data_IF_737073308393
#
_entry.id   IF_737073308393
#
_cell.length_a   1.000
_cell.length_b   1.000
_cell.length_c   1.000
_cell.angle_alpha   90.00
_cell.angle_beta   90.00
_cell.angle_gamma   90.00
#
_symmetry.space_group_name_H-M   'P 1'
#
loop_
_entity.id
_entity.type
_entity.pdbx_description
1 polymer ?
#
# COMPACT_ATOMS: atom_id res chain seq x y z
N UNK A 1 -1.34 38.36 33.03
CA UNK A 1 -1.08 36.88 34.12
C UNK A 1 -0.42 36.26 33.05
N UNK A 2 1.22 35.82 32.76
CA UNK A 2 1.86 34.96 32.28
C UNK A 2 1.58 33.75 32.78
N UNK A 3 0.70 32.81 32.31
CA UNK A 3 0.67 31.32 32.62
C UNK A 3 1.86 30.55 32.34
N UNK A 4 2.30 30.40 33.52
CA UNK A 4 3.71 29.13 33.10
C UNK A 4 2.97 28.33 32.18
N UNK A 5 3.34 28.29 30.64
CA UNK A 5 2.52 27.49 29.94
C UNK A 5 4.25 26.52 29.11
N UNK A 6 4.47 25.91 30.43
CA UNK A 6 5.80 24.91 30.68
C UNK A 6 5.02 23.56 31.22
N UNK A 7 4.86 22.98 29.29
CA UNK A 7 4.39 21.72 29.51
C UNK A 7 5.33 20.77 30.29
N UNK A 8 5.19 19.76 31.54
CA UNK A 8 5.69 18.59 31.38
C UNK A 8 6.86 17.93 30.24
N UNK A 9 8.28 17.88 29.69
CA UNK A 9 8.52 16.94 28.82
C UNK A 9 7.25 16.03 28.43
N UNK A 10 6.69 15.08 29.31
CA UNK A 10 6.13 14.18 28.91
C UNK A 10 4.98 14.57 28.57
N UNK A 11 4.00 15.47 28.55
CA UNK A 11 2.91 16.24 28.07
C UNK A 11 3.33 16.76 26.89
N UNK A 12 4.58 17.58 26.76
CA UNK A 12 4.67 17.81 25.50
C UNK A 12 5.29 16.66 24.22
N UNK A 13 5.87 15.65 24.72
CA UNK A 13 4.96 14.44 24.01
C UNK A 13 4.05 14.09 23.21
N UNK A 14 3.57 13.86 24.17
CA UNK A 14 1.90 13.27 24.22
C UNK A 14 1.21 14.34 23.54
N UNK A 15 1.43 15.48 23.35
CA UNK A 15 0.81 16.71 22.52
C UNK A 15 1.16 16.54 21.20
N UNK A 16 2.36 16.17 20.75
CA UNK A 16 3.64 16.04 19.46
C UNK A 16 2.71 14.77 19.19
N UNK A 17 2.30 13.55 19.79
CA UNK A 17 1.89 12.61 19.08
C UNK A 17 0.66 12.82 18.57
N UNK A 18 -0.11 13.31 19.71
CA UNK A 18 -1.30 13.54 19.38
C UNK A 18 -1.77 14.01 18.14
N UNK A 19 -1.04 15.18 17.45
CA UNK A 19 -1.41 16.08 16.54
C UNK A 19 -0.52 15.44 15.16
N UNK A 20 0.35 14.33 15.40
CA UNK A 20 0.99 13.11 14.65
C UNK A 20 -0.29 12.24 13.98
N UNK A 21 -0.87 12.46 15.24
CA UNK A 21 -2.17 11.12 14.94
C UNK A 21 -2.79 11.12 14.26
N UNK A 22 -3.60 12.73 14.52
CA UNK A 22 -4.71 13.40 14.04
C UNK A 22 -4.58 13.71 12.46
N UNK A 23 -3.01 13.99 12.02
CA UNK A 23 -2.55 14.37 11.06
C UNK A 23 -2.81 13.11 9.90
N UNK A 24 -2.33 11.74 10.76
CA UNK A 24 -1.80 10.38 10.09
C UNK A 24 -3.51 10.26 9.80
N UNK A 25 -4.40 10.23 10.31
CA UNK A 25 -5.89 10.05 10.25
C UNK A 25 -6.19 10.99 8.97
N UNK A 26 -6.09 12.28 9.07
CA UNK A 26 -6.48 13.04 8.05
C UNK A 26 -5.94 12.82 6.69
N UNK A 27 -4.54 12.25 6.55
CA UNK A 27 -3.88 12.38 5.57
C UNK A 27 -3.10 11.15 5.44
N UNK A 28 -3.93 10.04 4.66
CA UNK A 28 -3.39 8.64 4.39
C UNK A 28 -1.76 8.67 3.67
N UNK A 29 -1.27 9.74 2.99
CA UNK A 29 -0.32 9.55 2.18
C UNK A 29 0.91 9.97 3.26
N UNK A 30 0.83 10.83 4.82
CA UNK A 30 1.56 11.02 5.37
C UNK A 30 1.66 9.97 6.42
N UNK A 31 0.52 9.09 6.44
CA UNK A 31 0.83 8.45 7.28
C UNK A 31 1.34 7.08 6.84
N UNK A 32 1.12 6.61 5.49
CA UNK A 32 2.18 5.76 4.47
C UNK A 32 3.53 6.07 4.82
N UNK A 33 3.64 7.26 4.64
CA UNK A 33 5.16 7.90 4.89
C UNK A 33 5.66 7.40 5.95
N UNK A 34 4.98 7.64 7.28
CA UNK A 34 5.48 7.90 8.62
C UNK A 34 5.89 6.32 9.09
N UNK A 35 4.38 5.49 8.39
CA UNK A 35 4.62 3.82 8.95
C UNK A 35 5.83 3.61 7.88
N UNK A 36 6.35 4.04 6.88
CA UNK A 36 7.66 3.08 5.96
C UNK A 36 8.70 3.71 6.68
N UNK A 37 8.63 4.85 7.66
CA UNK A 37 9.79 5.31 8.15
C UNK A 37 10.17 4.81 9.44
N UNK A 38 9.15 4.37 10.35
CA UNK A 38 9.83 3.70 11.44
C UNK A 38 9.16 2.09 11.03
N UNK A 39 9.35 1.34 10.23
CA UNK A 39 9.76 0.13 9.31
C UNK A 39 8.60 -0.63 10.06
N UNK A 40 7.24 -0.18 10.88
CA UNK A 40 6.47 -1.04 10.96
C UNK A 40 5.55 -1.25 9.44
N UNK A 41 5.21 -2.47 9.80
CA UNK A 41 4.01 -2.57 8.51
C UNK A 41 2.79 -2.63 9.04
N UNK A 42 1.76 -1.00 8.94
CA UNK A 42 0.30 -0.94 9.32
C UNK A 42 -0.36 -1.14 8.00
N UNK A 43 -1.05 -2.40 8.32
CA UNK A 43 -2.49 -2.96 7.60
C UNK A 43 -3.41 -1.44 8.47
N UNK A 44 -3.86 -0.95 6.80
CA UNK A 44 -5.21 0.05 7.05
C UNK A 44 -6.27 -1.12 6.56
N UNK A 45 -7.68 -1.21 7.59
CA UNK A 45 -8.64 -1.91 7.00
C UNK A 45 -9.44 -1.19 6.12
N UNK A 46 -9.41 -0.25 6.11
CA UNK A 46 -10.26 0.46 5.11
C UNK A 46 -10.08 0.82 3.68
N UNK A 47 -11.54 0.66 3.02
CA UNK A 47 -12.12 -0.19 1.54
C UNK A 47 -11.66 0.98 0.92
N UNK A 48 -10.95 2.18 1.30
CA UNK A 48 -10.03 3.13 0.10
C UNK A 48 -8.82 2.31 -0.31
N UNK A 49 -8.10 1.35 -0.03
CA UNK A 49 -6.75 1.10 -0.26
C UNK A 49 -6.98 0.89 -1.82
N UNK A 50 -7.99 0.45 -2.82
CA UNK A 50 -8.07 0.36 -4.14
C UNK A 50 -7.24 1.16 -4.89
N UNK A 51 -6.70 2.25 -4.60
CA UNK A 51 -6.00 3.27 -5.03
C UNK A 51 -4.61 3.41 -5.10
N UNK A 52 -4.08 2.92 -3.98
CA UNK A 52 -2.95 2.58 -3.58
C UNK A 52 -2.11 1.06 -3.16
N UNK A 53 -2.84 0.30 -3.46
CA UNK A 53 -2.77 -1.40 -2.97
C UNK A 53 -1.45 -1.55 -4.04
N UNK A 54 -0.09 -1.71 -3.67
CA UNK A 54 0.98 -2.16 -4.15
C UNK A 54 0.76 -3.59 -4.66
N UNK A 55 1.32 -4.20 -5.79
CA UNK A 55 0.54 -5.70 -5.62
C UNK A 55 1.53 -6.11 -5.52
N UNK A 56 2.76 -5.69 -5.49
CA UNK A 56 4.14 -6.52 -4.58
C UNK A 56 4.28 -7.29 -3.25
N UNK A 57 3.36 -5.87 -2.22
CA UNK A 57 3.42 -6.31 -1.43
C UNK A 57 2.48 -6.81 -0.70
N UNK A 58 0.74 -6.89 -1.45
CA UNK A 58 -0.10 -7.98 -1.31
C UNK A 58 0.01 -9.23 -1.98
N UNK A 59 0.74 -9.15 -2.95
CA UNK A 59 1.53 -10.89 -3.21
C UNK A 59 2.76 -11.37 -2.37
N UNK A 60 3.08 -10.90 -1.82
CA UNK A 60 4.35 -11.09 -1.25
C UNK A 60 3.96 -11.63 0.31
N UNK A 61 3.39 -10.63 0.94
CA UNK A 61 2.41 -10.68 2.85
C UNK A 61 1.25 -11.33 3.03
N UNK A 62 0.18 -11.73 1.66
CA UNK A 62 -1.15 -12.00 1.67
C UNK A 62 -1.29 -13.39 1.27
N UNK A 63 -2.36 -14.00 1.73
CA UNK A 63 -3.08 -15.18 0.75
C UNK A 63 -3.79 -14.55 -0.70
N UNK A 64 -3.40 -15.36 -1.89
CA UNK A 64 -4.01 -15.66 -2.94
C UNK A 64 -5.43 -14.73 -2.61
N UNK A 65 -6.60 -15.33 -1.82
CA UNK A 65 -8.31 -15.19 -1.70
C UNK A 65 -7.92 -13.48 -1.39
N UNK A 66 -6.96 -12.88 -0.56
CA UNK A 66 -6.98 -11.76 0.19
C UNK A 66 -6.42 -10.66 -1.01
N UNK A 67 -5.10 -11.37 -2.04
CA UNK A 67 -5.15 -10.73 -2.94
C UNK A 67 -6.43 -9.98 -4.20
N UNK A 68 -7.05 -11.14 -4.32
CA UNK A 68 -8.08 -11.02 -5.10
C UNK A 68 -8.99 -10.45 -4.71
N UNK A 69 -9.59 -10.54 -3.20
CA UNK A 69 -10.39 -9.54 -2.89
C UNK A 69 -10.29 -7.79 -2.81
N UNK A 70 -8.86 -7.24 -2.54
CA UNK A 70 -8.78 -6.31 -3.21
C UNK A 70 -8.34 -5.73 -4.75
N UNK A 71 -8.43 -6.52 -6.01
CA UNK A 71 -7.89 -6.15 -7.03
C UNK A 71 -9.31 -6.25 -7.70
N UNK A 72 -9.95 -7.31 -7.11
CA UNK A 72 -11.56 -8.27 -7.75
C UNK A 72 -12.82 -6.73 -8.26
N UNK A 73 -12.66 -6.18 -7.54
CA UNK A 73 -13.71 -4.94 -7.55
C UNK A 73 -13.10 -3.71 -8.22
N UNK A 74 -12.26 -3.49 -9.05
CA UNK A 74 -11.45 -2.72 -9.84
C UNK A 74 -11.86 -2.78 -10.77
N UNK A 75 -11.75 -1.89 -12.14
CA UNK A 75 -12.03 -2.01 -13.35
C UNK A 75 -11.09 -2.18 -14.33
N UNK A 76 -11.13 -2.79 -15.31
CA UNK A 76 -10.18 -3.18 -16.39
C UNK A 76 -9.23 -2.04 -16.62
N UNK A 77 -9.55 -1.03 -17.02
CA UNK A 77 -8.83 0.14 -16.92
C UNK A 77 -8.01 0.71 -15.74
N UNK A 78 -8.37 0.34 -14.29
CA UNK A 78 -7.67 0.42 -13.13
C UNK A 78 -6.58 -0.91 -13.48
N UNK A 79 -6.82 -1.76 -13.54
CA UNK A 79 -6.02 -3.20 -13.43
C UNK A 79 -5.19 -3.16 -14.37
N UNK A 80 -5.36 -2.33 -15.66
CA UNK A 80 -4.37 -2.44 -16.65
C UNK A 80 -3.46 -1.15 -16.20
N UNK A 81 -3.62 -0.07 -15.78
CA UNK A 81 -3.18 1.29 -14.98
C UNK A 81 -1.90 0.68 -14.22
N UNK A 82 -2.53 -0.21 -13.19
CA UNK A 82 -1.81 -1.03 -12.02
C UNK A 82 -0.60 -1.81 -12.55
N UNK A 83 -0.89 -2.57 -13.56
CA UNK A 83 -0.07 -3.55 -14.12
C UNK A 83 1.46 -2.87 -14.95
N UNK A 84 0.63 -1.65 -15.36
CA UNK A 84 2.04 -0.83 -16.32
C UNK A 84 2.76 0.05 -15.22
N UNK A 85 1.83 0.96 -14.32
CA UNK A 85 2.31 1.34 -13.07
C UNK A 85 4.05 0.76 -12.38
N UNK A 86 3.53 -0.01 -11.91
CA UNK A 86 4.17 -1.41 -11.24
C UNK A 86 4.89 -2.18 -12.19
N UNK A 87 5.94 -1.62 -13.67
CA UNK A 87 6.17 -2.50 -14.47
C UNK A 87 6.15 -4.27 -14.34
N UNK A 88 4.50 -4.33 -14.47
CA UNK A 88 4.23 -6.26 -14.62
C UNK A 88 3.79 -6.32 -15.89
N UNK A 89 3.00 -5.29 -17.04
CA UNK A 89 2.80 -5.56 -18.13
C UNK A 89 3.45 -4.82 -19.06
N UNK A 90 3.27 -5.03 -20.00
CA UNK A 90 3.66 -3.92 -21.37
C UNK A 90 2.24 -4.07 -21.79
N UNK A 91 1.87 -3.08 -22.98
CA UNK A 91 0.62 -2.71 -23.59
C UNK A 91 0.22 -3.98 -24.78
N UNK A 92 1.69 -4.41 -25.00
CA UNK A 92 1.08 -5.71 -25.69
C UNK A 92 0.39 -6.84 -24.95
N UNK A 93 0.99 -7.00 -23.56
CA UNK A 93 0.49 -8.22 -22.90
C UNK A 93 -0.86 -7.98 -22.23
N UNK A 94 -1.09 -6.46 -22.69
CA UNK A 94 -2.48 -5.82 -21.67
C UNK A 94 -3.61 -5.98 -22.97
N UNK A 95 -3.26 -6.21 -23.70
CA UNK A 95 -4.25 -6.51 -25.56
C UNK A 95 -5.46 -7.54 -25.06
N UNK A 96 -6.55 -7.03 -25.68
CA UNK A 96 -7.50 -8.25 -25.59
C UNK A 96 -8.01 -9.23 -24.32
N UNK A 97 -7.50 -8.70 -22.87
CA UNK A 97 -7.22 -9.37 -21.82
C UNK A 97 -8.84 -9.16 -21.23
N UNK A 98 -9.67 -9.77 -20.74
CA UNK A 98 -10.76 -9.39 -19.59
C UNK A 98 -10.03 -9.07 -18.11
N UNK A 99 -10.72 -8.62 -16.97
CA UNK A 99 -10.72 -8.15 -15.95
C UNK A 99 -10.17 -9.53 -15.23
N UNK A 100 -10.86 -10.59 -15.09
CA UNK A 100 -10.17 -11.75 -14.79
C UNK A 100 -8.87 -11.88 -14.91
N UNK A 101 -8.43 -12.27 -16.09
CA UNK A 101 -6.73 -12.55 -17.14
C UNK A 101 -6.21 -11.61 -16.52
N UNK A 102 -6.77 -10.42 -16.07
CA UNK A 102 -5.61 -8.90 -15.94
C UNK A 102 -5.41 -9.14 -14.42
N UNK A 103 -6.38 -9.82 -13.72
CA UNK A 103 -6.24 -10.03 -11.81
C UNK A 103 -5.20 -11.13 -11.86
N UNK A 104 -5.69 -12.24 -12.61
CA UNK A 104 -4.52 -13.42 -12.73
C UNK A 104 -3.34 -12.97 -12.76
N UNK A 105 -2.94 -12.06 -13.82
CA UNK A 105 -1.33 -11.81 -14.20
C UNK A 105 -0.78 -10.83 -13.53
N UNK A 106 -1.73 -9.87 -12.81
CA UNK A 106 -1.33 -8.80 -11.72
C UNK A 106 -0.60 -10.04 -10.66
N UNK A 107 -1.59 -10.88 -10.15
CA UNK A 107 -0.79 -11.95 -9.08
C UNK A 107 0.52 -12.46 -9.41
N UNK A 108 0.23 -13.19 -10.52
CA UNK A 108 1.51 -14.41 -10.81
C UNK A 108 2.49 -13.33 -11.15
N UNK A 109 2.54 -12.24 -12.09
CA UNK A 109 3.87 -11.58 -12.56
C UNK A 109 4.37 -11.31 -10.78
N UNK A 110 3.36 -10.42 -10.32
CA UNK A 110 3.50 -9.59 -9.20
C UNK A 110 4.87 -10.62 -8.12
N UNK A 111 4.02 -12.18 -7.84
CA UNK A 111 4.71 -13.02 -6.78
C UNK A 111 5.88 -13.42 -7.87
N UNK A 112 6.09 -13.46 -8.86
CA UNK A 112 7.45 -14.46 -10.00
C UNK A 112 8.40 -13.51 -9.41
N UNK A 113 7.99 -11.94 -9.32
CA UNK A 113 9.61 -9.97 -9.35
C UNK A 113 9.42 -10.82 -7.92
N UNK A 114 8.75 -10.85 -7.32
CA UNK A 114 9.51 -11.41 -5.79
C UNK A 114 10.27 -12.37 -5.39
N UNK A 115 9.97 -13.64 -5.81
CA UNK A 115 10.81 -14.94 -6.00
C UNK A 115 12.32 -14.46 -6.63
N UNK A 116 11.99 -13.96 -7.78
CA UNK A 116 13.48 -13.21 -8.54
C UNK A 116 14.49 -12.64 -7.65
N UNK A 117 13.66 -11.58 -7.01
CA UNK A 117 14.73 -10.77 -6.51
C UNK A 117 15.05 -11.29 -4.62
N UNK A 118 13.90 -12.15 -4.05
CA UNK A 118 14.62 -13.25 -3.42
C UNK A 118 15.80 -14.12 -3.83
N UNK A 119 15.66 -14.83 -4.73
CA UNK A 119 16.55 -15.74 -5.34
C UNK A 119 17.87 -15.03 -5.85
N UNK A 120 18.22 -13.83 -5.92
CA UNK A 120 19.30 -13.17 -6.23
C UNK A 120 20.05 -12.45 -5.20
N UNK A 121 19.40 -13.08 -3.79
CA UNK A 121 20.33 -12.70 -2.54
C UNK A 121 20.98 -13.75 -2.27
N UNK A 122 20.49 -14.73 -2.90
CA UNK A 122 21.76 -16.22 -2.52
C UNK A 122 22.35 -16.39 -4.41
#
# INVERSE_FOLDING_TARGET
>A
MAEDSRLDPAAYLDRLFDVIREEARQNPKFADRLVKAMGGQVVFEDEAKSAVANPYLLAGNSTKAHFYSVFAPMKTNELKKILRDHNLATPLDLRGKSASQLLDMLYERARLKITERKSSYF
#
